data_IF_648614190693
#
_entry.id   IF_648614190693
#
_cell.length_a   1.000
_cell.length_b   1.000
_cell.length_c   1.000
_cell.angle_alpha   90.00
_cell.angle_beta   90.00
_cell.angle_gamma   90.00
#
_symmetry.space_group_name_H-M   'P 1'
#
loop_
_entity.id
_entity.type
_entity.pdbx_description
1 polymer ?
#
# COMPACT_ATOMS: atom_id res chain seq x y z
N UNK A 1 -3.71 -21.35 -10.04
CA UNK A 1 -2.72 -20.47 -10.44
C UNK A 1 -3.60 -19.75 -11.52
N UNK A 2 -4.28 -18.28 -10.95
CA UNK A 2 -5.26 -17.65 -11.60
C UNK A 2 -3.98 -16.79 -11.98
N UNK A 3 -4.04 -17.12 -13.64
CA UNK A 3 -2.89 -16.03 -14.51
C UNK A 3 -3.84 -14.40 -14.40
N UNK A 4 -4.21 -13.65 -14.24
CA UNK A 4 -4.91 -12.77 -14.22
C UNK A 4 -4.23 -12.40 -15.90
N UNK A 5 -4.96 -11.99 -16.74
CA UNK A 5 -4.53 -11.69 -17.64
C UNK A 5 -3.49 -10.27 -18.06
N UNK A 6 -3.82 -9.65 -16.91
CA UNK A 6 -3.25 -8.12 -17.18
C UNK A 6 -2.09 -7.81 -15.82
N UNK A 7 -1.33 -8.78 -15.27
CA UNK A 7 -0.93 -8.90 -14.47
C UNK A 7 0.85 -7.79 -14.79
N UNK A 8 1.20 -6.50 -13.80
CA UNK A 8 2.16 -6.20 -14.70
C UNK A 8 3.45 -6.75 -15.15
N UNK A 9 4.13 -6.54 -15.58
CA UNK A 9 5.46 -7.92 -16.09
C UNK A 9 6.84 -7.37 -14.67
N UNK A 10 7.53 -7.99 -13.64
CA UNK A 10 7.72 -7.62 -12.67
C UNK A 10 9.19 -7.27 -13.43
N UNK A 11 9.90 -6.05 -12.42
CA UNK A 11 10.89 -4.99 -12.86
C UNK A 11 12.20 -5.59 -12.28
N UNK A 12 13.23 -5.77 -13.29
CA UNK A 12 14.59 -6.17 -13.17
C UNK A 12 15.34 -4.87 -12.69
N UNK A 13 16.25 -5.12 -11.49
CA UNK A 13 16.87 -4.14 -10.58
C UNK A 13 17.98 -4.87 -10.26
N UNK A 14 19.36 -4.01 -11.28
CA UNK A 14 20.64 -4.54 -10.79
C UNK A 14 21.13 -4.07 -9.77
N UNK A 15 22.03 -4.74 -9.00
CA UNK A 15 22.47 -4.44 -7.88
C UNK A 15 24.18 -3.95 -8.28
N UNK A 16 25.43 -3.24 -7.75
CA UNK A 16 26.34 -3.34 -8.39
C UNK A 16 27.15 -2.73 -6.82
N UNK A 17 28.10 -3.40 -6.35
CA UNK A 17 29.37 -2.41 -5.25
C UNK A 17 30.05 -1.33 -6.20
N UNK A 18 30.30 -0.73 -5.21
CA UNK A 18 30.72 0.38 -5.69
C UNK A 18 32.05 0.32 -6.18
N UNK A 19 33.05 -0.95 -5.41
CA UNK A 19 34.19 -1.12 -6.52
C UNK A 19 33.46 -1.59 -8.43
N UNK A 20 32.91 -2.32 -8.04
CA UNK A 20 31.79 -2.61 -9.44
C UNK A 20 31.74 -1.54 -10.37
N UNK A 21 31.36 -0.47 -9.79
CA UNK A 21 31.07 0.85 -10.42
C UNK A 21 31.84 1.20 -10.76
N UNK A 22 33.22 1.42 -9.99
CA UNK A 22 34.73 2.58 -10.29
C UNK A 22 35.79 1.62 -11.29
N UNK A 23 35.27 0.25 -11.36
CA UNK A 23 36.07 -0.47 -11.98
C UNK A 23 35.50 -1.41 -13.32
N UNK A 24 34.38 -0.21 -13.04
CA UNK A 24 33.42 -0.70 -14.40
C UNK A 24 33.13 -1.74 -15.29
N UNK A 25 32.90 -2.56 -13.87
CA UNK A 25 32.55 -4.05 -13.95
C UNK A 25 31.08 -4.57 -14.19
N UNK A 26 29.98 -5.38 -14.47
CA UNK A 26 29.67 -5.77 -14.47
C UNK A 26 28.35 -5.85 -12.71
N UNK A 27 27.22 -5.53 -12.70
CA UNK A 27 26.54 -5.63 -11.62
C UNK A 27 26.43 -6.96 -11.18
N UNK A 28 26.86 -7.49 -10.06
CA UNK A 28 26.71 -8.65 -9.48
C UNK A 28 26.00 -9.64 -8.89
N UNK A 29 24.42 -8.17 -9.07
CA UNK A 29 23.35 -8.92 -8.26
C UNK A 29 22.47 -8.73 -9.18
N UNK A 30 21.13 -9.21 -9.77
CA UNK A 30 19.77 -9.08 -10.09
C UNK A 30 18.98 -9.56 -9.26
N UNK A 31 17.73 -8.34 -9.32
CA UNK A 31 16.63 -8.60 -8.26
C UNK A 31 15.24 -8.13 -8.94
N UNK A 32 14.41 -9.37 -9.07
CA UNK A 32 13.29 -8.72 -9.44
C UNK A 32 12.29 -7.90 -8.89
N UNK A 33 11.43 -6.99 -8.83
CA UNK A 33 10.73 -6.45 -8.59
C UNK A 33 9.21 -6.62 -8.73
N UNK A 34 8.35 -6.29 -7.95
CA UNK A 34 7.09 -6.03 -8.31
C UNK A 34 6.87 -4.82 -8.51
N UNK A 35 6.42 -4.64 -9.66
CA UNK A 35 5.87 -3.78 -10.28
C UNK A 35 5.37 -2.52 -9.31
N UNK A 36 5.19 -0.93 -9.31
CA UNK A 36 4.95 0.08 -8.09
C UNK A 36 3.51 0.20 -8.32
N UNK A 37 2.66 -0.56 -9.13
CA UNK A 37 1.30 -0.27 -9.30
C UNK A 37 0.60 -1.56 -8.79
N UNK A 38 1.55 -2.71 -8.74
CA UNK A 38 0.90 -3.37 -8.24
C UNK A 38 1.53 -3.62 -6.33
N UNK A 39 2.49 -3.11 -6.15
CA UNK A 39 2.80 -2.98 -4.61
C UNK A 39 1.10 -1.78 -4.58
N UNK A 40 1.15 -0.48 -4.92
CA UNK A 40 0.00 0.11 -4.33
C UNK A 40 -1.44 -0.50 -4.16
N UNK A 41 -1.67 -1.36 -5.25
CA UNK A 41 -2.75 -2.20 -5.22
C UNK A 41 -2.83 -3.23 -4.04
N UNK A 42 -1.58 -3.79 -3.87
CA UNK A 42 -1.60 -4.65 -2.22
C UNK A 42 -1.89 -3.78 -1.13
N UNK A 43 -1.15 -2.70 -0.85
CA UNK A 43 -1.16 -2.05 0.25
C UNK A 43 -2.78 -1.36 0.18
N UNK A 44 -3.06 -0.88 -0.80
CA UNK A 44 -4.68 -0.20 -0.39
C UNK A 44 -5.70 -1.78 -0.04
N UNK A 45 -5.25 -2.92 -0.85
CA UNK A 45 -6.23 -4.29 -0.18
C UNK A 45 -6.03 -4.64 0.95
N UNK A 46 -4.38 -4.27 1.76
CA UNK A 46 -4.12 -4.46 3.07
C UNK A 46 -4.41 -4.07 3.80
N UNK A 47 -4.49 -2.48 3.42
CA UNK A 47 -4.97 -1.63 4.61
C UNK A 47 -6.62 -2.01 5.32
N UNK A 48 -7.19 -1.79 3.40
CA UNK A 48 -8.50 -1.88 3.85
C UNK A 48 -9.25 -3.38 4.29
N UNK A 49 -9.04 -4.32 4.52
CA UNK A 49 -9.46 -5.55 5.55
C UNK A 49 -8.47 -5.37 6.72
N UNK A 50 -7.61 -4.99 6.81
CA UNK A 50 -7.06 -4.82 7.99
C UNK A 50 -7.71 -3.64 9.16
N UNK A 51 -7.91 -2.57 8.71
CA UNK A 51 -8.89 -1.47 9.29
C UNK A 51 -9.96 -2.18 9.74
N UNK A 52 -11.15 -2.93 8.95
CA UNK A 52 -12.05 -3.66 9.41
C UNK A 52 -12.02 -4.56 9.82
N UNK A 53 -10.84 -5.37 9.97
CA UNK A 53 -11.14 -6.83 10.79
C UNK A 53 -10.30 -6.10 12.02
N UNK A 54 -10.03 -4.88 12.39
CA UNK A 54 -9.02 -4.42 13.74
C UNK A 54 -10.26 -5.19 14.54
N UNK A 55 -9.49 -5.52 15.55
CA UNK A 55 -10.21 -5.65 16.66
C UNK A 55 -9.18 -4.83 18.41
N UNK A 56 -9.62 -3.71 18.04
CA UNK A 56 -9.01 -3.06 19.28
C UNK A 56 -9.17 -3.33 20.37
N UNK A 57 -10.14 -4.11 21.09
CA UNK A 57 -9.98 -4.99 22.31
C UNK A 57 -9.59 -6.13 22.64
N UNK A 58 -9.06 -6.94 21.82
CA UNK A 58 -7.78 -7.81 21.30
C UNK A 58 -6.60 -7.41 21.56
N UNK A 59 -5.77 -8.53 22.53
CA UNK A 59 -4.18 -8.60 22.66
C UNK A 59 -3.60 -9.09 20.88
N UNK A 60 -2.34 -8.29 20.77
CA UNK A 60 -2.14 -8.77 19.42
C UNK A 60 -2.71 -7.72 18.41
N UNK A 61 -3.41 -7.06 17.78
CA UNK A 61 -3.09 -5.89 17.12
C UNK A 61 -1.91 -5.20 16.58
N UNK A 62 -2.04 -5.29 15.24
CA UNK A 62 -0.50 -5.05 14.71
C UNK A 62 -0.90 -3.09 14.53
N UNK A 63 -0.38 -2.69 15.18
CA UNK A 63 -0.04 -0.76 15.45
C UNK A 63 0.86 -0.31 14.01
N UNK A 64 1.25 -1.35 13.04
CA UNK A 64 2.04 -0.84 12.49
C UNK A 64 1.33 -1.02 10.87
N UNK A 65 0.00 -1.49 11.09
CA UNK A 65 -1.05 -1.59 9.85
C UNK A 65 -0.85 -0.23 9.36
N UNK A 66 -0.60 0.67 10.13
CA UNK A 66 -1.23 2.13 9.68
C UNK A 66 -0.22 2.68 8.76
N UNK A 67 1.05 1.69 8.61
CA UNK A 67 2.48 2.05 7.51
C UNK A 67 1.97 1.96 6.11
N UNK A 68 0.88 1.35 6.02
CA UNK A 68 0.20 1.14 4.45
C UNK A 68 -0.13 2.29 4.27
N UNK A 69 -0.99 3.31 5.02
CA UNK A 69 -1.28 4.87 4.78
C UNK A 69 -0.44 5.29 4.63
N UNK A 70 0.99 5.23 4.51
CA UNK A 70 2.06 6.21 4.55
C UNK A 70 2.74 5.75 3.10
N UNK A 71 2.62 4.56 2.83
CA UNK A 71 3.41 3.49 1.89
C UNK A 71 2.56 3.74 0.46
N UNK A 72 1.41 4.43 0.78
CA UNK A 72 0.36 4.34 -0.80
C UNK A 72 1.17 6.27 -0.96
N UNK A 73 0.66 6.31 -0.73
CA UNK A 73 1.08 8.48 -0.83
C UNK A 73 2.23 8.82 -1.27
N UNK A 74 3.28 7.78 -1.46
CA UNK A 74 4.46 8.20 -2.55
C UNK A 74 4.14 7.24 -4.03
N UNK A 75 3.39 6.90 -3.67
CA UNK A 75 2.85 6.01 -5.13
C UNK A 75 1.39 6.65 -6.02
N UNK A 76 1.30 7.58 -5.21
CA UNK A 76 0.07 8.80 -6.51
C UNK A 76 0.21 8.67 -7.71
N UNK A 77 1.60 9.06 -7.93
CA UNK A 77 2.09 9.50 -9.28
C UNK A 77 1.85 8.44 -10.48
N UNK A 78 2.21 7.05 -9.92
CA UNK A 78 1.92 5.95 -9.92
C UNK A 78 0.68 5.44 -10.73
N UNK A 79 -0.04 5.56 -9.34
CA UNK A 79 -1.25 5.40 -10.16
C UNK A 79 -2.46 6.19 -10.87
N UNK A 80 -2.12 7.90 -10.77
CA UNK A 80 -2.41 8.46 -11.75
C UNK A 80 -1.84 8.34 -13.18
N UNK A 81 -0.43 7.33 -13.29
CA UNK A 81 -0.60 7.61 -14.84
C UNK A 81 -0.96 6.69 -15.63
N UNK A 82 -1.46 5.55 -14.61
CA UNK A 82 -2.51 4.34 -15.55
C UNK A 82 -3.67 3.95 -14.24
N UNK A 83 -4.36 4.79 -14.26
CA UNK A 83 -5.87 4.52 -13.62
C UNK A 83 -6.87 3.28 -13.39
N UNK A 84 -7.08 3.16 -15.08
CA UNK A 84 -8.03 1.56 -15.15
C UNK A 84 -6.72 0.61 -14.69
N UNK A 85 -5.48 0.30 -15.29
CA UNK A 85 -4.53 -1.02 -14.81
C UNK A 85 -4.51 -0.72 -13.11
N UNK A 86 -4.47 0.15 -12.28
CA UNK A 86 -4.75 0.39 -11.26
C UNK A 86 -5.64 -0.20 -10.32
N UNK A 87 -7.15 0.34 -11.30
CA UNK A 87 -8.28 -0.66 -10.68
C UNK A 87 -8.34 -1.83 -10.81
N UNK A 88 -8.06 -2.21 -12.25
CA UNK A 88 -7.60 -4.01 -12.19
C UNK A 88 -7.33 -5.00 -11.60
N UNK A 89 -5.92 -4.22 -10.89
CA UNK A 89 -4.84 -5.02 -10.29
C UNK A 89 -5.23 -4.90 -8.85
N UNK A 90 -5.96 -3.60 -8.30
CA UNK A 90 -6.21 -3.80 -6.77
C UNK A 90 -7.62 -4.09 -6.91
N UNK A 91 -8.22 -4.14 -7.74
CA UNK A 91 -9.89 -5.19 -7.55
C UNK A 91 -9.01 -6.89 -7.31
N UNK A 92 -8.30 -7.23 -8.60
CA UNK A 92 -7.76 -8.79 -8.11
C UNK A 92 -6.93 -8.99 -7.39
N UNK A 93 -6.51 -7.89 -6.43
CA UNK A 93 -5.56 -7.97 -5.44
C UNK A 93 -7.00 -8.52 -4.45
N UNK A 94 -7.58 -7.46 -3.78
CA UNK A 94 -8.86 -7.79 -2.76
C UNK A 94 -9.36 -9.02 -2.97
N UNK A 95 -10.01 -9.03 -4.19
CA UNK A 95 -10.73 -10.47 -4.13
C UNK A 95 -9.65 -11.77 -4.11
N UNK A 96 -8.12 -11.23 -4.05
CA UNK A 96 -7.17 -12.78 -3.77
C UNK A 96 -7.56 -12.95 -2.25
N UNK A 97 -7.17 -11.88 -1.60
CA UNK A 97 -7.11 -11.80 0.10
C UNK A 97 -8.83 -12.28 0.53
N UNK A 98 -9.87 -11.85 0.06
CA UNK A 98 -10.92 -12.09 0.90
C UNK A 98 -10.87 -13.93 0.46
N UNK A 99 -10.25 -14.35 -0.07
CA UNK A 99 -10.30 -16.11 0.15
C UNK A 99 -9.74 -16.56 1.24
N UNK A 100 -8.95 -16.08 1.47
CA UNK A 100 -8.62 -16.93 2.87
C UNK A 100 -9.88 -16.38 4.03
N UNK A 101 -10.93 -16.18 4.09
CA UNK A 101 -12.03 -16.28 4.86
C UNK A 101 -11.49 -15.09 5.98
N UNK A 102 -10.23 -15.26 6.44
CA UNK A 102 -10.45 -14.46 7.61
C UNK A 102 -9.70 -12.55 7.51
N UNK A 103 -9.42 -12.36 6.33
CA UNK A 103 -9.63 -11.13 5.47
C UNK A 103 -10.66 -10.64 4.29
N UNK A 104 -11.75 -11.60 4.41
CA UNK A 104 -13.05 -10.99 3.87
C UNK A 104 -14.39 -9.82 4.67
N UNK A 105 -14.22 -9.09 4.10
CA UNK A 105 -14.89 -7.83 4.24
C UNK A 105 -16.21 -8.32 4.40
N UNK A 106 -16.88 -8.90 3.77
CA UNK A 106 -18.36 -9.31 3.21
C UNK A 106 -19.32 -8.05 2.55
N UNK A 107 -18.05 -7.38 1.95
CA UNK A 107 -18.50 -6.25 1.10
C UNK A 107 -17.92 -6.01 -0.08
N UNK A 108 -18.60 -5.49 -1.30
CA UNK A 108 -17.66 -5.10 -2.53
C UNK A 108 -16.41 -4.09 -2.18
N UNK A 109 -15.33 -4.46 -2.49
CA UNK A 109 -13.96 -3.47 -2.85
C UNK A 109 -14.40 -1.68 -2.69
N UNK A 110 -15.10 -1.23 -3.60
CA UNK A 110 -15.80 0.20 -3.32
C UNK A 110 -16.10 0.55 -1.42
N UNK A 111 -17.08 -0.34 -1.27
CA UNK A 111 -18.19 -0.19 0.01
C UNK A 111 -16.61 -0.81 1.46
N UNK A 112 -15.89 -1.09 0.98
CA UNK A 112 -15.04 -1.53 2.26
C UNK A 112 -13.84 -0.80 1.77
N UNK A 113 -13.82 0.13 1.00
CA UNK A 113 -12.74 1.52 0.95
C UNK A 113 -13.22 1.99 1.50
N UNK A 114 -14.48 2.94 1.60
CA UNK A 114 -14.74 3.84 2.25
C UNK A 114 -15.32 3.29 3.83
N UNK A 115 -15.70 1.97 4.19
CA UNK A 115 -15.68 1.93 5.42
C UNK A 115 -14.83 1.87 6.27
N UNK A 116 -13.57 1.60 5.61
CA UNK A 116 -12.48 1.91 6.29
C UNK A 116 -11.22 3.08 6.32
N UNK A 117 -11.95 4.14 5.19
CA UNK A 117 -11.52 5.36 5.33
C UNK A 117 -12.46 5.60 6.47
N UNK A 118 -13.73 5.69 6.85
CA UNK A 118 -14.43 6.35 7.81
C UNK A 118 -14.05 5.92 9.01
N UNK A 119 -13.24 4.47 9.21
CA UNK A 119 -12.68 4.15 10.38
C UNK A 119 -12.03 4.72 11.11
N UNK A 120 -10.48 4.93 9.54
CA UNK A 120 -9.37 5.97 9.95
C UNK A 120 -9.58 7.90 10.57
N UNK A 121 -10.75 8.03 10.09
CA UNK A 121 -11.32 9.74 10.48
C UNK A 121 -11.66 9.28 11.83
N UNK A 122 -12.37 7.98 11.89
CA UNK A 122 -13.08 8.71 13.21
C UNK A 122 -12.55 7.53 14.87
N UNK A 123 -11.41 7.40 14.21
CA UNK A 123 -10.58 6.61 15.65
C UNK A 123 -9.25 7.65 15.75
N UNK A 124 -8.93 7.80 16.47
CA UNK A 124 -7.89 9.26 16.90
C UNK A 124 -6.60 8.54 17.68
N UNK A 125 -6.97 6.99 17.66
CA UNK A 125 -5.20 5.80 17.38
C UNK A 125 -4.50 5.71 16.72
N UNK A 126 -5.58 6.09 15.41
CA UNK A 126 -4.86 5.56 14.28
C UNK A 126 -3.81 6.51 13.47
N UNK A 127 -4.59 7.85 14.09
CA UNK A 127 -3.21 9.06 13.58
C UNK A 127 -2.68 9.41 15.16
N UNK A 128 -2.27 8.70 16.03
CA UNK A 128 -1.05 8.59 16.80
C UNK A 128 -0.07 7.68 16.48
N UNK A 129 -0.95 6.63 15.85
CA UNK A 129 -0.12 5.35 15.43
C UNK A 129 0.78 5.32 14.62
N UNK A 130 0.22 6.11 13.10
CA UNK A 130 0.84 6.94 12.37
C UNK A 130 1.68 7.29 12.55
N UNK A 131 1.43 8.64 13.43
CA UNK A 131 2.96 9.31 13.85
C UNK A 131 4.21 8.93 14.62
N UNK A 132 3.55 7.93 15.46
CA UNK A 132 5.24 7.08 16.05
C UNK A 132 5.41 6.40 14.63
N UNK A 133 4.87 5.92 14.05
CA UNK A 133 5.55 5.39 12.58
C UNK A 133 6.33 6.11 12.25
N UNK A 134 6.10 7.08 11.51
CA UNK A 134 6.50 8.01 10.95
C UNK A 134 7.97 8.89 11.54
N UNK A 135 7.34 8.90 12.85
CA UNK A 135 8.73 9.73 13.92
C UNK A 135 9.62 8.30 13.93
N UNK A 136 9.18 6.91 13.93
CA UNK A 136 10.58 5.78 13.97
C UNK A 136 11.17 5.68 12.86
N UNK A 137 10.56 5.80 11.44
CA UNK A 137 11.02 4.83 10.21
C UNK A 137 11.08 5.89 9.28
N UNK A 138 10.59 7.30 9.20
CA UNK A 138 10.94 8.19 8.59
C UNK A 138 12.51 8.60 8.40
N UNK A 139 13.18 9.23 7.52
CA UNK A 139 14.60 9.73 7.19
C UNK A 139 14.81 10.80 6.18
N UNK A 140 13.07 11.05 5.86
CA UNK A 140 13.00 12.16 5.18
C UNK A 140 13.00 13.68 5.86
N UNK A 141 13.21 14.88 5.66
CA UNK A 141 13.29 15.64 6.02
C UNK A 141 11.67 16.62 6.13
N UNK A 142 11.60 17.25 7.14
CA UNK A 142 10.51 17.38 8.17
C UNK A 142 9.36 17.58 7.25
N UNK A 143 9.70 18.11 5.97
CA UNK A 143 8.77 19.19 4.87
C UNK A 143 8.55 18.26 3.73
N UNK A 144 9.50 17.11 3.39
CA UNK A 144 8.82 15.86 2.68
C UNK A 144 8.13 14.66 3.45
N UNK A 145 7.73 15.01 4.58
CA UNK A 145 6.75 13.66 5.70
C UNK A 145 5.59 14.23 4.88
N UNK A 146 4.67 13.19 4.91
CA UNK A 146 3.21 12.96 4.67
C UNK A 146 2.64 12.73 5.87
N UNK A 147 1.90 14.02 6.38
CA UNK A 147 1.20 13.51 7.68
C UNK A 147 -0.19 12.96 7.40
N UNK A 148 -1.09 12.42 8.79
CA UNK A 148 -1.64 11.89 8.73
C UNK A 148 -2.94 12.14 7.74
N UNK A 149 -3.36 13.57 7.68
CA UNK A 149 -4.42 14.40 7.06
C UNK A 149 -4.48 14.03 5.19
N UNK A 150 -2.83 14.57 5.58
CA UNK A 150 -2.49 13.99 3.80
C UNK A 150 -2.55 13.35 3.35
N UNK A 151 -2.23 12.11 4.13
CA UNK A 151 -2.10 10.52 3.88
C UNK A 151 -3.46 9.88 3.62
N UNK A 152 -4.60 10.23 4.50
CA UNK A 152 -6.18 10.52 4.16
C UNK A 152 -6.55 11.11 3.09
N UNK A 153 -6.28 12.20 2.75
CA UNK A 153 -6.74 12.82 1.77
C UNK A 153 -6.17 12.32 0.10
N UNK A 154 -5.08 11.58 0.00
CA UNK A 154 -4.33 10.79 -1.28
C UNK A 154 -5.22 9.75 -0.72
N UNK A 155 -5.78 8.76 0.28
CA UNK A 155 -6.34 7.86 0.49
C UNK A 155 -7.91 8.08 -0.27
N UNK A 156 -8.33 8.87 0.16
CA UNK A 156 -9.58 9.17 -0.53
C UNK A 156 -9.69 9.64 -1.87
N UNK A 157 -9.02 10.66 -2.72
CA UNK A 157 -8.25 10.75 -4.20
C UNK A 157 -7.76 9.29 -5.31
N UNK A 158 -7.64 8.28 -4.15
CA UNK A 158 -7.19 6.76 -4.96
C UNK A 158 -8.61 5.99 -4.75
N UNK A 159 -9.71 6.37 -3.53
CA UNK A 159 -10.64 5.34 -3.27
C UNK A 159 -12.04 5.94 -4.39
N UNK A 160 -11.97 7.52 -4.96
CA UNK A 160 -12.59 7.61 -5.86
C UNK A 160 -12.66 7.25 -7.28
N UNK A 161 -11.77 6.66 -7.71
CA UNK A 161 -11.14 5.89 -8.70
C UNK A 161 -12.15 4.60 -8.86
N UNK A 162 -13.30 4.08 -7.88
CA UNK A 162 -13.79 2.80 -7.73
C UNK A 162 -15.10 3.45 -8.21
N UNK A 163 -15.85 4.52 -7.99
CA UNK A 163 -17.32 4.63 -8.39
C UNK A 163 -17.33 4.88 -9.64
#
# INVERSE_FOLDING_TARGET
MIIHSKSPKPLCHYIQSFISYYTETEPEVEILRLPPIETAADKLSALTWRVLKSNRSAHGEDPEMVRHLHDIAPLISVIREDEELFVDVADSSFEGDRQTGKRDTQAPFTESIQEAIECLDNDEEYREEYRQFVDAMSYADDDESVDFDSAVEILQEVAALFE
#
